data_IF_373953574423
#
_entry.id   IF_373953574423
#
_cell.length_a   1.000
_cell.length_b   1.000
_cell.length_c   1.000
_cell.angle_alpha   90.00
_cell.angle_beta   90.00
_cell.angle_gamma   90.00
#
_symmetry.space_group_name_H-M   'P 1'
#
loop_
_entity.id
_entity.type
_entity.pdbx_description
1 polymer ?
#
# COMPACT_ATOMS: atom_id res chain seq x y z
N UNK A 1 17.39 10.12 -12.61
CA UNK A 1 19.06 10.03 -12.29
C UNK A 1 19.43 9.48 -11.11
N UNK A 2 19.73 8.48 -11.33
CA UNK A 2 20.17 7.49 -10.50
C UNK A 2 21.24 8.24 -9.13
N UNK A 3 21.35 9.21 -8.28
CA UNK A 3 22.31 9.65 -7.67
C UNK A 3 23.19 8.52 -6.85
N UNK A 4 24.78 8.42 -7.15
CA UNK A 4 25.40 7.36 -6.64
C UNK A 4 25.34 7.98 -5.18
N UNK A 5 24.92 7.67 -4.16
CA UNK A 5 24.88 7.42 -2.90
C UNK A 5 26.16 7.60 -1.99
N UNK A 6 27.16 6.54 -2.55
CA UNK A 6 28.42 6.25 -1.87
C UNK A 6 29.41 7.64 -2.16
N UNK A 7 29.08 8.80 -3.09
CA UNK A 7 30.14 9.94 -3.23
C UNK A 7 29.01 11.22 -2.52
N UNK A 8 30.03 11.92 -1.94
CA UNK A 8 29.38 13.06 -1.25
C UNK A 8 29.78 13.08 0.07
N UNK A 9 29.14 13.98 1.39
CA UNK A 9 29.25 14.33 2.57
C UNK A 9 27.71 13.98 2.92
N UNK A 10 27.99 12.78 3.73
CA UNK A 10 26.75 11.18 4.04
C UNK A 10 26.10 12.40 4.47
N UNK A 11 26.03 13.45 5.54
CA UNK A 11 24.85 14.64 5.59
C UNK A 11 24.18 14.81 4.74
N UNK A 12 24.69 15.57 4.02
CA UNK A 12 23.82 16.00 2.66
C UNK A 12 22.87 14.70 1.73
N UNK A 13 23.91 13.86 1.44
CA UNK A 13 23.15 12.45 0.94
C UNK A 13 22.03 11.70 1.56
N UNK A 14 21.82 12.20 2.64
CA UNK A 14 21.24 11.42 3.66
C UNK A 14 19.96 12.29 3.67
N UNK A 15 20.34 13.57 3.62
CA UNK A 15 18.66 14.66 3.57
C UNK A 15 17.70 14.52 2.47
N UNK A 16 18.90 14.33 1.46
CA UNK A 16 18.44 14.82 -0.03
C UNK A 16 17.74 13.35 -0.56
N UNK A 17 18.29 12.15 0.04
CA UNK A 17 17.46 10.80 0.16
C UNK A 17 16.19 10.67 1.26
N UNK A 18 16.19 11.07 2.23
CA UNK A 18 15.25 11.32 3.15
C UNK A 18 13.96 12.05 2.77
N UNK A 19 14.10 13.71 2.58
CA UNK A 19 13.20 14.12 2.32
C UNK A 19 12.13 13.88 1.19
N UNK A 20 12.27 13.22 0.13
CA UNK A 20 11.20 12.52 -0.76
C UNK A 20 10.49 11.35 0.26
N UNK A 21 11.76 11.10 1.22
CA UNK A 21 10.72 9.76 1.98
C UNK A 21 9.68 10.00 2.74
N UNK A 22 9.95 11.35 3.37
CA UNK A 22 9.22 12.05 4.21
C UNK A 22 7.79 13.00 3.42
N UNK A 23 8.12 13.55 2.50
CA UNK A 23 7.00 13.72 1.42
C UNK A 23 5.87 12.96 1.22
N UNK A 24 6.47 11.19 0.99
CA UNK A 24 5.73 10.38 1.02
C UNK A 24 4.69 9.80 2.03
N UNK A 25 5.35 10.01 3.36
CA UNK A 25 4.53 9.77 4.15
C UNK A 25 3.39 10.92 4.76
N UNK A 26 3.89 12.46 4.39
CA UNK A 26 3.12 13.45 4.61
C UNK A 26 1.94 13.28 3.25
N UNK A 27 2.56 12.84 2.30
CA UNK A 27 1.62 13.15 1.36
C UNK A 27 -0.33 11.25 1.52
N UNK A 28 1.03 10.48 2.02
CA UNK A 28 -0.13 9.20 2.19
C UNK A 28 -0.32 9.84 3.71
N UNK A 29 -0.41 10.41 4.60
CA UNK A 29 -1.57 10.84 5.68
C UNK A 29 -2.66 11.39 4.98
N UNK A 30 -1.93 12.98 4.27
CA UNK A 30 -3.21 13.66 3.73
C UNK A 30 -4.34 12.63 2.60
N UNK A 31 -3.83 11.68 2.08
CA UNK A 31 -4.60 11.09 1.32
C UNK A 31 -5.83 10.36 2.40
N UNK A 32 -5.05 9.73 3.53
CA UNK A 32 -5.77 8.97 4.20
C UNK A 32 -7.15 9.67 5.21
N UNK A 33 -6.78 11.01 5.12
CA UNK A 33 -7.66 12.13 5.68
C UNK A 33 -8.71 12.26 4.87
N UNK A 34 -8.35 12.77 3.81
CA UNK A 34 -8.84 12.81 2.06
C UNK A 34 -10.09 11.80 2.28
N UNK A 35 -9.97 10.79 2.43
CA UNK A 35 -10.89 9.37 1.92
C UNK A 35 -11.26 9.49 3.12
N UNK A 36 -11.31 9.34 4.23
CA UNK A 36 -11.94 8.96 5.45
C UNK A 36 -12.81 10.39 5.72
N UNK A 37 -12.60 11.57 5.36
CA UNK A 37 -13.66 13.01 4.79
C UNK A 37 -14.62 12.45 3.88
N UNK A 38 -14.80 11.67 2.61
CA UNK A 38 -15.29 11.21 1.57
C UNK A 38 -15.68 10.72 2.13
N UNK A 39 -14.98 9.25 2.84
CA UNK A 39 -16.20 8.17 3.44
C UNK A 39 -17.19 8.96 4.41
N UNK A 40 -16.75 9.98 5.27
CA UNK A 40 -18.35 10.06 6.31
C UNK A 40 -18.73 11.19 5.83
N UNK A 41 -19.18 11.83 5.06
CA UNK A 41 -19.25 13.19 4.51
C UNK A 41 -20.73 13.09 3.73
N UNK A 42 -20.31 11.57 2.88
CA UNK A 42 -20.94 11.22 1.53
C UNK A 42 -21.49 9.74 1.11
N UNK A 43 -21.47 9.54 2.32
CA UNK A 43 -21.96 7.81 2.82
C UNK A 43 -22.77 7.75 3.49
N UNK A 44 -22.03 7.36 4.67
CA UNK A 44 -22.64 7.49 5.95
C UNK A 44 -22.00 6.78 7.30
N UNK A 45 -22.38 7.18 8.70
CA UNK A 45 -21.67 6.39 9.73
C UNK A 45 -21.35 5.32 9.71
N UNK A 46 -22.45 4.51 9.17
CA UNK A 46 -22.07 3.08 9.06
C UNK A 46 -20.95 2.55 8.18
N UNK A 47 -20.84 3.33 7.08
CA UNK A 47 -19.75 2.93 6.32
C UNK A 47 -18.77 2.96 6.84
N UNK A 48 -18.78 4.27 7.44
CA UNK A 48 -17.16 4.81 8.06
C UNK A 48 -16.62 3.64 8.90
N UNK A 49 -17.72 3.41 10.02
CA UNK A 49 -17.30 2.54 10.85
C UNK A 49 -16.80 0.89 10.01
N UNK A 50 -17.24 0.87 8.89
CA UNK A 50 -17.29 -0.55 8.43
C UNK A 50 -15.92 -0.29 7.93
N UNK A 51 -15.25 0.51 7.67
CA UNK A 51 -13.85 0.65 6.50
C UNK A 51 -12.86 0.71 7.96
N UNK A 52 -13.35 2.01 8.83
CA UNK A 52 -12.63 1.95 10.17
C UNK A 52 -12.57 0.55 10.87
N UNK A 53 -13.52 -0.36 11.04
CA UNK A 53 -13.45 -1.70 11.40
C UNK A 53 -12.71 -2.52 10.81
N UNK A 54 -12.86 -2.31 9.20
CA UNK A 54 -11.89 -3.49 8.47
C UNK A 54 -10.46 -2.77 7.95
N UNK A 55 -9.79 -1.79 8.78
CA UNK A 55 -8.82 -1.21 8.92
C UNK A 55 -7.42 -2.19 9.69
N UNK A 56 -8.02 -2.67 10.76
CA UNK A 56 -7.45 -3.07 12.03
C UNK A 56 -6.86 -4.53 10.86
N UNK A 57 -7.33 -5.48 9.71
CA UNK A 57 -7.51 -6.70 9.62
C UNK A 57 -6.63 -6.05 7.90
N UNK A 58 -6.88 -5.29 7.67
CA UNK A 58 -6.15 -4.59 6.56
C UNK A 58 -4.26 -4.39 7.09
N UNK A 59 -4.45 -3.66 8.45
CA UNK A 59 -2.32 -3.86 8.57
C UNK A 59 -1.87 -5.22 8.95
N UNK A 60 -2.61 -6.14 9.04
CA UNK A 60 -2.06 -7.26 9.27
C UNK A 60 -1.65 -7.56 7.68
N UNK A 61 -2.28 -7.73 6.48
CA UNK A 61 -1.86 -7.61 4.94
C UNK A 61 -0.78 -6.75 4.77
N UNK A 62 -0.82 -5.56 4.74
CA UNK A 62 0.05 -4.12 5.21
C UNK A 62 1.67 -4.61 5.46
N UNK A 63 1.55 -5.23 6.83
CA UNK A 63 2.51 -5.57 7.83
C UNK A 63 3.82 -6.15 6.65
N UNK A 64 2.63 -7.48 5.89
CA UNK A 64 3.62 -8.59 5.37
C UNK A 64 4.14 -8.13 4.00
N UNK A 65 3.22 -6.96 3.23
CA UNK A 65 3.75 -6.76 2.12
C UNK A 65 4.87 -4.93 2.31
N UNK A 66 5.00 -4.76 3.89
CA UNK A 66 6.11 -3.88 4.39
C UNK A 66 7.17 -4.97 4.72
N UNK A 67 7.28 -6.14 5.28
CA UNK A 67 8.26 -7.08 5.61
C UNK A 67 8.82 -7.36 4.02
N UNK A 68 7.99 -8.00 3.01
CA UNK A 68 8.87 -8.11 1.67
C UNK A 68 9.45 -6.54 1.33
N UNK A 69 8.98 -5.70 1.43
CA UNK A 69 9.36 -4.29 1.02
C UNK A 69 10.95 -4.12 1.83
N UNK A 70 11.36 -4.16 2.85
CA UNK A 70 11.95 -4.31 3.58
C UNK A 70 13.39 -5.10 3.40
N UNK A 71 12.67 -6.32 3.32
CA UNK A 71 13.53 -7.48 3.04
C UNK A 71 14.60 -7.47 1.69
N UNK A 72 13.62 -6.56 1.11
CA UNK A 72 14.19 -6.73 -0.83
C UNK A 72 15.15 -5.57 -0.65
N UNK A 73 14.58 -4.45 -0.17
CA UNK A 73 15.30 -3.18 0.25
C UNK A 73 16.79 -3.31 0.69
N UNK A 74 16.64 -3.92 2.01
CA UNK A 74 18.18 -4.25 2.31
C UNK A 74 19.08 -5.35 1.84
N UNK A 75 18.34 -6.42 0.98
CA UNK A 75 19.50 -7.25 0.31
C UNK A 75 19.93 -6.77 -0.86
N UNK A 76 18.91 -5.83 -1.92
CA UNK A 76 19.38 -5.11 -2.81
C UNK A 76 20.33 -3.84 -2.82
N UNK A 77 19.98 -3.41 -2.06
CA UNK A 77 20.93 -2.46 -1.16
C UNK A 77 22.67 -2.65 -0.91
N UNK A 78 22.47 -4.09 -0.04
CA UNK A 78 23.59 -4.23 0.19
C UNK A 78 24.58 -4.79 -1.10
N UNK A 79 24.03 -5.96 -2.27
CA UNK A 79 24.39 -6.23 -3.25
C UNK A 79 24.52 -5.01 -4.51
N UNK A 80 23.83 -4.00 -4.17
CA UNK A 80 24.47 -3.00 -4.81
C UNK A 80 25.09 -2.01 -4.84
N UNK A 81 25.59 -1.54 -3.19
CA UNK A 81 26.64 -1.00 -2.90
C UNK A 81 27.71 -2.00 -2.66
N UNK A 82 28.08 -2.70 -3.09
CA UNK A 82 28.79 -4.15 -3.07
C UNK A 82 29.77 -3.95 -4.28
N UNK A 83 28.39 -3.47 -5.96
CA UNK A 83 28.70 -3.68 -6.77
C UNK A 83 28.48 -5.24 -7.73
N UNK A 84 27.32 -5.96 -6.54
CA UNK A 84 27.59 -7.37 -7.57
C UNK A 84 25.91 -7.68 -7.91
N UNK A 85 26.07 -7.21 -9.47
CA UNK A 85 24.65 -7.06 -9.98
C UNK A 85 24.12 -8.30 -10.48
N UNK A 86 24.90 -8.87 -10.63
CA UNK A 86 24.14 -10.89 -10.54
C UNK A 86 23.26 -10.69 -9.46
N UNK A 87 24.12 -10.96 -8.45
CA UNK A 87 23.36 -11.04 -7.15
C UNK A 87 22.26 -10.01 -6.96
N UNK A 88 22.29 -8.51 -7.23
CA UNK A 88 20.99 -7.68 -7.28
C UNK A 88 20.19 -8.34 -7.95
N UNK A 89 20.34 -9.03 -9.03
CA UNK A 89 19.19 -9.38 -10.06
C UNK A 89 18.59 -10.50 -9.66
N UNK A 90 19.42 -11.39 -8.72
CA UNK A 90 18.79 -12.84 -8.44
C UNK A 90 17.86 -12.69 -7.42
N UNK A 91 18.31 -11.59 -6.55
CA UNK A 91 17.41 -11.07 -5.05
C UNK A 91 16.24 -10.03 -5.74
N UNK A 92 16.21 -9.44 -6.84
CA UNK A 92 14.85 -8.73 -7.19
C UNK A 92 14.19 -9.84 -7.51
N UNK A 93 14.33 -11.00 -8.55
CA UNK A 93 13.58 -11.87 -8.99
C UNK A 93 13.51 -12.83 -8.11
N UNK A 94 13.52 -12.86 -7.28
CA UNK A 94 13.61 -13.95 -5.91
C UNK A 94 12.56 -13.13 -5.31
N UNK A 95 12.47 -12.07 -4.77
CA UNK A 95 11.61 -10.66 -4.18
C UNK A 95 10.47 -10.85 -4.78
N UNK A 96 10.21 -10.49 -6.26
CA UNK A 96 8.63 -11.05 -6.68
C UNK A 96 8.43 -11.95 -6.84
N UNK A 97 9.29 -13.35 -6.78
CA UNK A 97 8.36 -14.90 -7.13
C UNK A 97 8.23 -14.51 -5.35
N UNK A 98 8.84 -14.68 -4.45
CA UNK A 98 8.42 -14.81 -2.90
C UNK A 98 7.26 -13.84 -2.74
N UNK A 99 6.98 -12.66 -2.99
CA UNK A 99 5.85 -11.61 -2.69
C UNK A 99 4.78 -11.73 -3.21
N UNK A 100 5.05 -12.79 -4.34
CA UNK A 100 3.74 -13.29 -5.11
C UNK A 100 3.17 -14.93 -4.77
N UNK A 101 4.23 -15.44 -4.08
CA UNK A 101 3.78 -16.39 -3.36
C UNK A 101 2.69 -16.24 -2.07
N UNK A 102 3.70 -16.06 -0.96
CA UNK A 102 3.23 -14.96 0.10
C UNK A 102 1.67 -14.33 0.16
N UNK A 103 1.87 -13.62 -1.03
CA UNK A 103 0.36 -12.61 -1.65
C UNK A 103 -0.37 -14.01 -1.78
N UNK A 104 -0.47 -15.02 -2.67
CA UNK A 104 -1.15 -15.59 -3.04
C UNK A 104 -2.07 -16.27 -2.29
N UNK A 105 -1.18 -16.77 -0.85
CA UNK A 105 -1.48 -17.65 0.08
C UNK A 105 -2.41 -16.94 1.09
N UNK A 106 -1.96 -15.05 1.50
CA UNK A 106 -2.66 -14.58 2.47
C UNK A 106 -3.71 -13.95 1.35
N UNK A 107 -4.13 -14.23 0.21
CA UNK A 107 -5.13 -13.93 -0.51
C UNK A 107 -6.02 -15.36 -0.13
N UNK A 108 -5.79 -16.25 -0.29
CA UNK A 108 -6.43 -17.62 -0.26
C UNK A 108 -7.17 -17.57 1.25
N UNK A 109 -5.98 -17.24 2.36
CA UNK A 109 -6.27 -17.38 3.97
C UNK A 109 -7.71 -16.32 4.55
N UNK A 110 -6.97 -15.30 3.60
CA UNK A 110 -7.71 -13.91 3.83
C UNK A 110 -9.28 -14.12 3.21
N UNK A 111 -9.50 -14.84 2.21
CA UNK A 111 -11.14 -14.94 1.53
C UNK A 111 -11.82 -16.14 2.38
N UNK A 112 -10.61 -17.08 2.61
CA UNK A 112 -11.48 -18.26 3.86
C UNK A 112 -11.48 -17.85 5.01
N UNK A 113 -11.41 -17.00 5.94
CA UNK A 113 -10.92 -16.57 7.02
C UNK A 113 -11.81 -15.31 7.20
N UNK A 114 -12.15 -14.57 6.19
CA UNK A 114 -12.99 -13.25 6.28
C UNK A 114 -13.80 -13.24 7.40
N UNK A 115 -14.92 -14.02 7.34
CA UNK A 115 -16.14 -14.03 8.18
C UNK A 115 -15.67 -14.16 9.67
N UNK A 116 -14.28 -15.17 9.97
CA UNK A 116 -13.99 -15.46 11.45
C UNK A 116 -12.97 -14.35 11.92
N UNK A 117 -12.59 -13.61 10.77
CA UNK A 117 -11.31 -12.31 11.14
C UNK A 117 -12.75 -11.25 11.83
N UNK A 118 -13.44 -11.45 11.03
CA UNK A 118 -14.32 -9.87 11.28
C UNK A 118 -15.63 -10.60 12.95
N UNK A 119 -15.76 -11.75 12.80
CA UNK A 119 -16.02 -11.79 13.97
C UNK A 119 -15.29 -12.04 15.72
N UNK A 120 -13.94 -12.07 15.09
CA UNK A 120 -12.59 -12.47 15.99
C UNK A 120 -12.95 -11.01 16.51
N UNK A 121 -12.87 -9.75 15.65
CA UNK A 121 -12.43 -8.37 16.01
C UNK A 121 -14.03 -7.54 16.43
N UNK A 122 -14.85 -8.62 17.19
CA UNK A 122 -16.05 -8.49 17.18
C UNK A 122 -17.08 -7.05 16.55
N UNK A 123 -17.03 -7.51 14.91
CA UNK A 123 -18.07 -6.28 14.35
C UNK A 123 -19.18 -6.29 14.51
N UNK A 124 -19.75 -5.29 14.50
CA UNK A 124 -20.77 -5.17 14.66
C UNK A 124 -21.78 -5.67 13.82
N UNK A 125 -22.77 -6.25 14.12
CA UNK A 125 -23.99 -7.29 12.82
C UNK A 125 -24.51 -5.55 12.30
N UNK A 126 -24.69 -4.56 12.34
CA UNK A 126 -25.26 -3.61 11.91
C UNK A 126 -24.15 -3.17 10.04
N UNK A 127 -23.05 -2.91 10.93
CA UNK A 127 -21.62 -3.13 9.92
C UNK A 127 -21.20 -4.01 9.42
N UNK A 128 -21.29 -5.57 9.56
CA UNK A 128 -20.74 -7.03 9.49
C UNK A 128 -20.79 -6.84 7.49
N UNK A 129 -21.98 -6.93 6.47
CA UNK A 129 -22.07 -7.01 5.61
C UNK A 129 -21.12 -5.96 5.17
N UNK A 130 -20.94 -4.84 4.88
CA UNK A 130 -20.33 -4.10 4.79
C UNK A 130 -18.78 -3.92 4.96
N UNK A 131 -18.52 -4.26 6.20
CA UNK A 131 -16.93 -4.50 6.48
C UNK A 131 -16.31 -5.77 5.72
N UNK A 132 -17.04 -6.84 5.53
CA UNK A 132 -17.08 -7.99 4.58
C UNK A 132 -17.03 -7.32 2.85
N UNK A 133 -17.74 -6.66 2.51
CA UNK A 133 -17.05 -6.18 1.46
C UNK A 133 -16.25 -5.29 1.04
N UNK A 134 -16.14 -4.85 1.52
CA UNK A 134 -14.79 -4.19 2.29
C UNK A 134 -13.83 -4.45 1.91
N UNK A 135 -13.32 -5.60 2.73
CA UNK A 135 -12.00 -6.64 2.96
C UNK A 135 -11.86 -7.30 1.94
N UNK A 136 -13.20 -8.25 1.19
CA UNK A 136 -13.53 -8.90 0.61
C UNK A 136 -12.64 -8.18 -1.08
N UNK A 137 -12.94 -6.56 -1.71
CA UNK A 137 -12.18 -6.50 -2.68
C UNK A 137 -10.69 -5.94 -1.92
N UNK A 138 -10.47 -5.95 -1.03
CA UNK A 138 -9.45 -5.06 -0.34
C UNK A 138 -8.14 -6.28 -1.08
N UNK A 139 -8.65 -7.56 -0.14
CA UNK A 139 -8.00 -8.84 -0.30
C UNK A 139 -7.94 -8.95 -2.04
N UNK A 140 -8.79 -9.22 -2.86
CA UNK A 140 -8.50 -9.20 -4.38
C UNK A 140 -7.31 -7.66 -4.60
N UNK A 141 -7.34 -7.05 -3.93
CA UNK A 141 -6.50 -5.97 -4.57
C UNK A 141 -4.77 -6.10 -3.66
N UNK A 142 -4.72 -7.12 -3.11
CA UNK A 142 -3.28 -7.19 -2.64
C UNK A 142 -2.74 -7.26 -3.49
N UNK A 143 -2.21 -8.23 -4.38
CA UNK A 143 -1.35 -8.36 -5.56
C UNK A 143 -0.68 -6.92 -5.85
N UNK A 144 -1.32 -5.99 -6.28
CA UNK A 144 -0.85 -4.62 -6.48
C UNK A 144 -0.89 -3.70 -5.25
N UNK A 145 -0.60 -3.82 -3.76
CA UNK A 145 -0.03 -3.83 -2.91
C UNK A 145 1.12 -4.44 -2.67
N UNK A 146 1.37 -5.55 -2.72
CA UNK A 146 2.49 -6.05 -2.98
C UNK A 146 3.37 -5.65 -3.99
N UNK A 147 3.35 -5.86 -5.32
CA UNK A 147 3.48 -5.12 -5.95
C UNK A 147 4.13 -3.75 -6.32
N UNK A 148 3.73 -2.55 -5.55
CA UNK A 148 4.54 -1.71 -5.34
C UNK A 148 5.18 -1.61 -3.83
N UNK A 149 4.80 -2.14 -3.30
CA UNK A 149 6.03 -2.44 -1.70
C UNK A 149 6.95 -3.06 -2.25
N UNK A 150 7.17 -4.09 -2.97
CA UNK A 150 8.93 -4.70 -3.96
C UNK A 150 9.19 -3.52 -4.19
N UNK A 151 8.40 -3.23 -5.64
CA UNK A 151 8.99 -1.91 -6.37
C UNK A 151 9.58 -0.87 -5.43
N UNK A 152 8.57 -0.56 -4.58
CA UNK A 152 9.64 0.91 -3.93
C UNK A 152 10.82 0.38 -3.44
N UNK A 153 11.16 -0.69 -2.78
CA UNK A 153 11.96 -1.60 -1.94
C UNK A 153 13.29 -1.37 -2.79
N UNK A 154 12.65 -1.81 -4.08
CA UNK A 154 13.89 -1.49 -5.14
C UNK A 154 14.27 -0.49 -5.26
N UNK A 155 13.77 0.49 -5.56
CA UNK A 155 14.26 1.86 -6.10
C UNK A 155 14.65 2.47 -5.02
N UNK A 156 13.82 2.54 -3.67
CA UNK A 156 15.22 2.80 -2.45
C UNK A 156 16.30 2.38 -2.44
N UNK A 157 16.43 0.93 -2.76
CA UNK A 157 17.58 0.41 -2.69
C UNK A 157 18.48 0.93 -3.80
N UNK A 158 18.21 1.30 -4.93
CA UNK A 158 19.37 2.16 -5.84
C UNK A 158 19.24 3.64 -5.45
N UNK A 159 18.66 3.64 -4.55
CA UNK A 159 19.19 5.55 -4.61
C UNK A 159 18.27 6.37 -4.80
N UNK A 160 16.88 5.92 -5.65
CA UNK A 160 15.70 6.77 -6.07
C UNK A 160 15.02 6.29 -5.22
N UNK A 161 14.39 7.80 -4.31
CA UNK A 161 13.65 7.63 -3.79
C UNK A 161 12.13 8.80 -3.81
N UNK A 162 12.71 9.31 -5.12
CA UNK A 162 12.02 10.25 -5.82
C UNK A 162 10.84 9.67 -6.89
N UNK A 163 11.36 8.03 -7.84
CA UNK A 163 10.16 8.03 -8.78
C UNK A 163 8.71 7.23 -7.37
N UNK A 164 9.19 6.82 -6.74
CA UNK A 164 7.70 6.23 -5.66
C UNK A 164 7.48 6.89 -4.98
N UNK A 165 7.80 8.54 -4.53
CA UNK A 165 6.61 9.50 -4.64
C UNK A 165 6.43 10.29 -5.53
N UNK A 166 7.09 10.15 -6.33
CA UNK A 166 5.88 10.86 -7.72
C UNK A 166 5.20 9.81 -8.02
N UNK A 167 5.08 8.54 -7.80
CA UNK A 167 3.75 7.19 -8.41
C UNK A 167 2.86 7.84 -7.39
N UNK A 168 3.45 7.32 -6.01
CA UNK A 168 2.41 7.94 -4.91
C UNK A 168 1.84 8.52 -5.23
N UNK A 169 2.11 10.37 -5.00
CA UNK A 169 1.20 11.11 -5.31
C UNK A 169 0.32 11.72 -6.54
N UNK A 170 0.56 10.86 -7.99
CA UNK A 170 0.12 10.88 -8.65
C UNK A 170 -1.28 9.66 -8.50
N UNK A 171 -0.99 9.17 -8.29
CA UNK A 171 -1.84 7.91 -7.65
C UNK A 171 -2.91 8.32 -6.38
N UNK A 172 -2.42 9.06 -5.34
CA UNK A 172 -3.26 9.33 -4.00
C UNK A 172 -4.14 10.40 -4.75
N UNK A 173 -3.75 11.36 -5.91
CA UNK A 173 -4.34 12.75 -6.60
C UNK A 173 -5.46 11.78 -7.49
N UNK A 174 -5.21 10.59 -7.84
CA UNK A 174 -5.94 10.29 -8.69
C UNK A 174 -7.24 9.56 -7.80
N UNK A 175 -6.80 8.93 -7.07
CA UNK A 175 -8.09 7.93 -5.78
C UNK A 175 -8.35 8.74 -5.25
N UNK A 176 -8.35 10.41 -5.12
CA UNK A 176 -9.50 11.26 -4.45
C UNK A 176 -9.99 11.84 -5.55
N UNK A 177 -9.64 12.01 -7.13
CA UNK A 177 -10.73 12.08 -7.89
C UNK A 177 -11.71 11.02 -8.14
N UNK A 178 -11.24 9.98 -8.22
CA UNK A 178 -12.02 8.62 -8.17
C UNK A 178 -12.97 8.38 -7.30
N UNK A 179 -12.67 8.64 -6.22
CA UNK A 179 -13.35 8.12 -4.75
C UNK A 179 -14.58 9.21 -4.99
N UNK A 180 -14.67 10.91 -5.38
CA UNK A 180 -15.58 11.87 -5.36
C UNK A 180 -16.40 11.92 -7.03
N UNK A 181 -15.60 10.77 -7.50
CA UNK A 181 -16.63 10.04 -8.80
C UNK A 181 -17.79 9.25 -8.58
N UNK A 182 -16.79 8.12 -7.63
CA UNK A 182 -17.75 6.75 -7.58
C UNK A 182 -18.94 7.03 -6.38
N UNK A 183 -18.63 8.23 -5.69
CA UNK A 183 -19.48 8.37 -4.36
C UNK A 183 -20.61 9.12 -4.97
N UNK A 184 -20.42 10.37 -5.70
CA UNK A 184 -21.15 11.24 -5.84
C UNK A 184 -21.75 11.21 -7.40
N UNK A 185 -20.92 10.86 -8.19
CA UNK A 185 -21.83 10.37 -10.24
C UNK A 185 -22.36 8.80 -9.87
N UNK A 186 -22.09 7.85 -9.01
CA UNK A 186 -22.63 6.72 -9.19
C UNK A 186 -23.10 5.81 -8.11
N UNK A 187 -23.00 6.26 -6.92
CA UNK A 187 -23.93 6.08 -5.74
C UNK A 187 -23.43 5.12 -5.51
N UNK A 188 -22.33 4.27 -5.42
CA UNK A 188 -21.73 3.34 -4.63
C UNK A 188 -21.43 3.02 -3.70
N UNK A 189 -21.41 4.02 -2.70
CA UNK A 189 -21.74 3.80 -1.18
C UNK A 189 -20.17 3.35 -1.46
N UNK A 190 -19.94 2.27 -0.27
CA UNK A 190 -18.70 1.73 0.41
C UNK A 190 -18.27 0.96 -0.19
N UNK A 191 -18.60 0.11 -1.41
CA UNK A 191 -18.17 -0.66 -2.68
C UNK A 191 -17.06 0.63 -3.36
N UNK A 192 -17.92 2.04 -3.59
CA UNK A 192 -17.26 2.67 -4.21
C UNK A 192 -15.85 3.20 -3.93
N UNK A 193 -15.77 3.07 -2.38
CA UNK A 193 -14.81 3.66 -1.49
C UNK A 193 -13.75 2.56 -2.26
N UNK A 194 -14.32 1.74 -1.30
CA UNK A 194 -13.28 -0.25 -1.37
C UNK A 194 -12.64 -0.23 -3.20
N UNK A 195 -13.29 0.09 -4.24
CA UNK A 195 -12.80 0.05 -5.25
C UNK A 195 -12.05 1.18 -5.74
N UNK A 196 -12.01 2.57 -5.43
CA UNK A 196 -11.21 3.44 -5.84
C UNK A 196 -9.97 3.54 -4.87
N UNK A 197 -10.40 2.85 -3.72
CA UNK A 197 -8.75 2.53 -3.02
C UNK A 197 -8.22 1.49 -3.40
N UNK A 198 -8.57 0.26 -4.19
CA UNK A 198 -8.16 -0.43 -4.96
C UNK A 198 -7.14 0.16 -6.42
N UNK A 199 -7.90 1.03 -7.15
CA UNK A 199 -7.37 1.80 -8.42
C UNK A 199 -6.30 2.60 -7.77
N UNK A 200 -6.33 2.98 -6.94
CA UNK A 200 -5.13 3.73 -6.42
C UNK A 200 -3.84 3.15 -6.01
N UNK A 201 -3.96 2.29 -6.36
CA UNK A 201 -2.74 1.05 -6.12
C UNK A 201 -2.18 0.59 -7.35
N UNK A 202 -3.17 0.24 -8.45
CA UNK A 202 -2.92 0.17 -9.64
C UNK A 202 -2.23 1.16 -10.16
#
# INVERSE_FOLDING_TARGET
MNKDLTTGKPEKVLWQFCLPLFGSIIFQQLYNIADSFVAGKFISDNALAAVGNSYEITLIFIAFAFGCNIACSVLAALFFGAKQYNDLKTTVYTALISSCVICAVLMLVGTLCCDSLLRLIKTPEEVFADSKLYLDIYIYGLPFVFLYNVATGIFSALGDSKTPFIFLACSSTSNIAVDILFVTAFNMGVAGVAWADRKSVV
#
